data_IF_691485662898
#
_entry.id   IF_691485662898
#
_cell.length_a   1.000
_cell.length_b   1.000
_cell.length_c   1.000
_cell.angle_alpha   90.00
_cell.angle_beta   90.00
_cell.angle_gamma   90.00
#
_symmetry.space_group_name_H-M   'P 1'
#
loop_
_entity.id
_entity.type
_entity.pdbx_description
1 polymer ?
#
# COMPACT_ATOMS: atom_id res chain seq x y z
N UNK A 1 4.94 -35.18 16.40
CA UNK A 1 6.16 -33.72 15.96
C UNK A 1 5.45 -32.52 16.14
N UNK A 2 5.87 -31.75 17.12
CA UNK A 2 5.54 -30.22 17.38
C UNK A 2 4.96 -29.62 16.99
N UNK A 3 3.41 -29.61 17.14
CA UNK A 3 2.85 -28.73 16.17
C UNK A 3 3.29 -27.02 16.56
N UNK A 4 4.09 -26.46 15.61
CA UNK A 4 4.81 -25.03 15.69
C UNK A 4 2.97 -24.21 15.97
N UNK A 5 2.86 -23.97 17.00
CA UNK A 5 1.60 -22.29 17.03
C UNK A 5 2.28 -21.45 16.00
N UNK A 6 1.42 -20.95 15.03
CA UNK A 6 1.67 -20.13 13.95
C UNK A 6 1.28 -18.89 14.74
N UNK A 7 2.33 -18.49 15.44
CA UNK A 7 2.08 -17.04 16.13
C UNK A 7 2.34 -16.12 15.09
N UNK A 8 1.17 -14.94 14.45
CA UNK A 8 1.26 -14.40 13.34
C UNK A 8 2.35 -13.13 14.50
N UNK A 9 3.42 -12.49 13.58
CA UNK A 9 4.50 -11.47 14.23
C UNK A 9 3.18 -10.50 14.61
N UNK A 10 4.06 -10.16 16.07
CA UNK A 10 3.26 -8.70 16.48
C UNK A 10 3.47 -7.73 15.70
N UNK A 11 4.51 -7.35 14.56
CA UNK A 11 4.38 -6.37 13.80
C UNK A 11 3.63 -6.58 12.28
N UNK A 12 3.13 -8.07 12.42
CA UNK A 12 1.97 -8.06 11.18
C UNK A 12 1.00 -7.70 11.27
N UNK A 13 0.18 -8.37 12.44
CA UNK A 13 -0.71 -7.99 13.32
C UNK A 13 -1.44 -5.86 13.17
N UNK A 14 0.64 -5.29 13.69
CA UNK A 14 0.09 -4.15 13.33
C UNK A 14 0.19 -3.54 12.38
N UNK A 15 0.97 -3.63 11.06
CA UNK A 15 0.44 -3.33 9.97
C UNK A 15 -0.42 -3.77 9.62
N UNK A 16 -1.10 -4.56 9.85
CA UNK A 16 -2.72 -5.02 9.34
C UNK A 16 -3.20 -3.69 9.60
N UNK A 17 -3.33 -3.55 10.89
CA UNK A 17 -4.44 -2.38 11.58
C UNK A 17 -3.84 -1.05 10.83
N UNK A 18 -2.93 -1.09 10.64
CA UNK A 18 -2.49 0.33 9.73
C UNK A 18 -2.91 0.72 8.47
N UNK A 19 -3.10 -0.83 7.99
CA UNK A 19 -3.25 -1.30 6.53
C UNK A 19 -4.43 -0.68 6.68
N UNK A 20 -5.70 -0.93 7.39
CA UNK A 20 -6.95 -1.10 7.54
C UNK A 20 -7.35 0.79 7.87
N UNK A 21 -6.49 1.34 8.51
CA UNK A 21 -6.51 2.66 9.03
C UNK A 21 -6.79 3.63 7.78
N UNK A 22 -5.28 3.16 6.84
CA UNK A 22 -5.09 3.82 5.30
C UNK A 22 -6.47 4.13 4.51
N UNK A 23 -6.93 2.71 4.84
CA UNK A 23 -8.62 2.99 3.59
C UNK A 23 -9.63 3.45 4.26
N UNK A 24 -9.90 3.83 5.65
CA UNK A 24 -10.42 4.25 6.30
C UNK A 24 -10.58 6.04 6.92
N UNK A 25 -9.28 6.21 6.70
CA UNK A 25 -9.10 7.66 7.26
C UNK A 25 -9.53 8.85 6.47
N UNK A 26 -10.14 9.45 7.28
CA UNK A 26 -10.91 10.80 6.19
C UNK A 26 -10.33 11.84 5.84
N UNK A 27 -8.90 12.04 6.83
CA UNK A 27 -7.38 13.25 6.05
C UNK A 27 -6.38 12.18 5.26
N UNK A 28 -5.81 13.17 4.47
CA UNK A 28 -4.48 12.61 3.39
C UNK A 28 -3.63 12.64 4.26
N UNK A 29 -3.63 13.76 5.32
CA UNK A 29 -2.13 14.07 6.24
C UNK A 29 -2.14 12.67 7.20
N UNK A 30 -3.59 12.03 7.62
CA UNK A 30 -3.27 11.35 8.18
C UNK A 30 -2.84 9.95 7.83
N UNK A 31 -3.49 9.70 6.45
CA UNK A 31 -3.24 9.02 5.54
C UNK A 31 -1.86 8.13 5.03
N UNK A 32 -1.13 9.65 5.09
CA UNK A 32 0.53 9.57 4.37
C UNK A 32 1.22 8.87 5.64
N UNK A 33 0.73 9.61 6.99
CA UNK A 33 1.69 9.63 7.80
C UNK A 33 1.49 7.44 8.22
N UNK A 34 0.64 6.93 7.88
CA UNK A 34 0.29 5.58 8.33
C UNK A 34 0.75 4.78 6.84
N UNK A 35 0.95 5.68 5.86
CA UNK A 35 1.28 5.01 4.62
C UNK A 35 3.15 4.52 5.15
N UNK A 36 3.81 6.05 5.50
CA UNK A 36 5.10 6.13 5.98
C UNK A 36 5.56 4.91 6.20
N UNK A 37 4.72 4.60 8.05
CA UNK A 37 4.67 3.43 8.80
C UNK A 37 4.62 2.49 8.13
N UNK A 38 3.90 2.09 6.90
CA UNK A 38 3.73 0.94 6.15
C UNK A 38 4.94 0.75 5.31
N UNK A 39 5.55 1.44 4.97
CA UNK A 39 6.31 2.06 3.92
C UNK A 39 7.92 1.49 4.36
N UNK A 40 7.99 1.77 5.62
CA UNK A 40 9.45 1.60 6.60
C UNK A 40 9.78 -0.07 6.63
N UNK A 41 7.98 -0.45 7.48
CA UNK A 41 8.52 -1.55 8.22
C UNK A 41 7.67 -2.47 7.01
N UNK A 42 7.19 -2.53 6.48
CA UNK A 42 6.76 -3.91 5.50
C UNK A 42 7.59 -4.97 5.12
N UNK A 43 8.87 -4.56 4.91
CA UNK A 43 10.15 -5.57 3.67
C UNK A 43 10.57 -6.15 5.28
N UNK A 44 10.40 -6.15 6.41
CA UNK A 44 10.80 -6.82 7.80
C UNK A 44 10.24 -8.42 7.89
N UNK A 45 8.76 -7.77 7.39
CA UNK A 45 7.88 -8.96 7.40
C UNK A 45 8.34 -9.88 5.98
N UNK A 46 9.23 -9.34 4.86
CA UNK A 46 9.49 -10.17 3.94
C UNK A 46 9.98 -12.15 4.72
N UNK A 47 9.43 -12.90 3.62
CA UNK A 47 9.49 -14.38 3.82
C UNK A 47 8.47 -14.85 5.38
N UNK A 48 7.90 -14.03 5.78
CA UNK A 48 6.79 -14.79 6.82
C UNK A 48 5.33 -14.83 6.01
N UNK A 49 4.43 -15.77 6.99
CA UNK A 49 4.04 -16.26 6.04
C UNK A 49 2.53 -14.98 5.34
N UNK A 50 2.55 -13.86 6.52
CA UNK A 50 1.33 -12.66 6.75
C UNK A 50 1.91 -11.92 5.37
N UNK A 51 3.06 -12.13 4.87
CA UNK A 51 3.78 -10.95 3.83
C UNK A 51 2.78 -10.88 2.54
N UNK A 52 2.66 -11.72 2.65
CA UNK A 52 1.35 -12.10 0.79
C UNK A 52 0.05 -11.31 1.21
N UNK A 53 -0.53 -11.40 2.12
CA UNK A 53 -1.94 -11.22 2.36
C UNK A 53 -1.72 -9.52 3.09
N UNK A 54 -1.11 -9.54 3.61
CA UNK A 54 -0.67 -7.80 4.27
C UNK A 54 -0.44 -7.15 2.47
N UNK A 55 0.58 -7.32 1.83
CA UNK A 55 0.67 -6.63 0.10
C UNK A 55 -0.66 -6.56 -1.12
N UNK A 56 -1.51 -7.75 -0.45
CA UNK A 56 -2.71 -8.13 -1.37
C UNK A 56 -3.67 -6.67 -0.81
N UNK A 57 -3.68 -6.84 0.73
CA UNK A 57 -5.06 -5.20 1.25
C UNK A 57 -4.50 -4.28 1.14
N UNK A 58 -2.46 -3.96 0.88
CA UNK A 58 -2.20 -2.57 0.67
C UNK A 58 -2.26 -2.29 -1.03
N UNK A 59 -2.44 -3.27 -2.02
CA UNK A 59 -2.84 -2.90 -3.71
C UNK A 59 -4.28 -2.65 -3.44
N UNK A 60 -4.91 -3.52 -2.69
CA UNK A 60 -6.37 -3.01 -3.27
C UNK A 60 -6.68 -1.75 -2.92
N UNK A 61 -5.80 -1.01 -1.79
CA UNK A 61 -6.25 0.18 -1.01
C UNK A 61 -5.91 1.36 -1.99
N UNK A 62 -4.45 0.89 -2.70
CA UNK A 62 -3.94 1.43 -3.52
C UNK A 62 -4.88 1.88 -4.52
N UNK A 63 -5.29 1.19 -5.38
CA UNK A 63 -6.26 0.74 -6.72
C UNK A 63 -7.13 2.14 -6.24
N UNK A 64 -8.18 1.86 -4.93
CA UNK A 64 -8.98 2.45 -4.68
C UNK A 64 -8.95 3.91 -4.99
N UNK A 65 -7.57 4.16 -3.90
CA UNK A 65 -7.19 5.49 -3.13
C UNK A 65 -6.63 6.07 -4.66
N UNK A 66 -6.27 5.40 -5.56
CA UNK A 66 -5.59 5.90 -7.08
C UNK A 66 -6.64 6.49 -7.98
N UNK A 67 -7.67 5.31 -8.00
CA UNK A 67 -9.44 5.97 -8.83
C UNK A 67 -9.79 7.25 -8.34
N UNK A 68 -10.05 7.19 -6.63
CA UNK A 68 -10.71 8.47 -6.15
C UNK A 68 -9.87 10.03 -5.99
N UNK A 69 -8.69 9.70 -6.27
CA UNK A 69 -7.99 10.70 -6.15
C UNK A 69 -7.52 11.25 -7.63
N UNK A 70 -7.57 12.72 -8.03
CA UNK A 70 -7.27 12.77 -9.13
C UNK A 70 -5.15 13.68 -8.30
N UNK A 71 -4.72 14.09 -9.59
CA UNK A 71 -3.31 14.33 -9.80
C UNK A 71 -3.36 15.86 -8.96
N UNK A 72 -2.60 16.02 -8.08
CA UNK A 72 -2.41 17.47 -7.71
C UNK A 72 -0.91 18.07 -7.87
N UNK A 73 -0.46 19.20 -8.39
CA UNK A 73 1.11 19.94 -8.34
C UNK A 73 0.85 20.93 -7.61
N UNK A 74 0.89 20.42 -6.33
CA UNK A 74 0.94 21.19 -4.89
C UNK A 74 1.68 20.82 -3.90
N UNK A 75 3.17 21.48 -3.78
CA UNK A 75 4.47 20.75 -3.20
C UNK A 75 4.21 20.54 -1.40
N UNK A 76 3.35 21.15 -1.10
CA UNK A 76 2.95 20.62 0.43
C UNK A 76 1.42 20.57 0.61
N UNK A 77 1.06 20.00 -0.46
CA UNK A 77 -0.23 19.26 -0.15
C UNK A 77 0.11 17.53 0.02
N UNK A 78 -0.71 17.42 1.48
CA UNK A 78 -0.18 16.38 1.76
C UNK A 78 -1.05 14.77 0.68
N UNK A 79 -1.87 15.23 -0.11
CA UNK A 79 -2.31 14.29 -1.04
C UNK A 79 -1.48 14.07 -2.07
N UNK A 80 -0.68 15.36 -2.71
CA UNK A 80 0.40 14.72 -3.41
C UNK A 80 1.48 13.92 -2.69
N UNK A 81 1.76 14.25 -1.37
CA UNK A 81 2.95 13.17 -1.09
C UNK A 81 2.50 11.81 -0.71
N UNK A 82 1.06 12.02 -0.65
CA UNK A 82 0.21 10.96 -0.04
C UNK A 82 0.62 9.73 -1.76
N UNK A 83 0.27 10.32 -2.78
CA UNK A 83 0.35 9.74 -4.15
C UNK A 83 1.40 9.54 -4.30
N UNK A 84 2.73 10.04 -3.87
CA UNK A 84 3.76 10.20 -4.24
C UNK A 84 4.22 8.84 -3.34
N UNK A 85 3.96 8.63 -2.79
CA UNK A 85 4.83 7.95 -1.77
C UNK A 85 3.77 6.18 -2.21
N UNK A 86 2.81 6.42 -2.55
CA UNK A 86 1.72 5.13 -2.90
C UNK A 86 2.62 4.43 -4.13
N UNK A 87 3.38 5.29 -5.22
CA UNK A 87 3.59 5.18 -6.43
C UNK A 87 5.03 4.36 -6.12
N UNK A 88 5.54 4.95 -5.29
CA UNK A 88 7.09 4.33 -5.03
C UNK A 88 6.55 3.17 -4.32
N UNK A 89 6.47 3.34 -3.24
CA UNK A 89 6.21 1.32 -2.66
C UNK A 89 5.46 0.81 -3.72
N UNK A 90 4.63 1.15 -4.56
CA UNK A 90 4.05 0.08 -5.67
C UNK A 90 5.00 -0.48 -6.45
N UNK A 91 6.17 0.80 -6.62
CA UNK A 91 7.32 0.05 -7.69
C UNK A 91 8.20 -0.52 -7.15
N UNK A 92 8.45 -0.30 -5.74
CA UNK A 92 9.46 -1.42 -4.81
C UNK A 92 8.81 -2.85 -4.94
N UNK A 93 7.44 -3.12 -4.56
CA UNK A 93 6.51 -4.00 -4.60
C UNK A 93 6.20 -4.70 -5.73
N UNK A 94 6.80 -3.98 -6.81
CA UNK A 94 6.79 -4.28 -8.68
C UNK A 94 6.73 -5.78 -8.94
N UNK A 95 8.44 -6.22 -8.28
CA UNK A 95 8.54 -7.78 -8.90
C UNK A 95 7.92 -8.67 -7.49
N UNK A 96 6.90 -8.51 -6.80
CA UNK A 96 6.16 -9.58 -6.24
C UNK A 96 5.07 -9.94 -6.40
N UNK A 97 4.76 -11.32 -6.39
CA UNK A 97 4.26 -12.46 -7.58
C UNK A 97 2.40 -11.89 -7.09
N UNK A 98 2.54 -11.23 -5.84
CA UNK A 98 1.09 -10.91 -5.58
C UNK A 98 0.65 -9.17 -6.33
N UNK A 99 1.70 -8.41 -6.43
CA UNK A 99 1.44 -7.37 -7.03
C UNK A 99 1.45 -7.29 -8.32
N UNK A 100 2.10 -8.63 -9.21
CA UNK A 100 2.13 -8.94 -10.44
C UNK A 100 0.40 -9.56 -11.09
N UNK A 101 -0.25 -10.02 -10.52
CA UNK A 101 -1.80 -10.68 -10.53
C UNK A 101 -2.20 -9.54 -10.34
N UNK A 102 -2.27 -8.38 -9.59
CA UNK A 102 -3.25 -6.99 -10.49
C UNK A 102 -2.62 -6.30 -10.88
N UNK A 103 -1.08 -6.80 -12.12
CA UNK A 103 -0.68 -5.61 -13.02
C UNK A 103 -1.61 -5.02 -14.28
N UNK A 104 -2.13 -5.54 -14.63
CA UNK A 104 -3.51 -5.26 -15.54
C UNK A 104 -4.17 -3.99 -15.28
N UNK A 105 -4.98 -4.60 -14.08
CA UNK A 105 -5.52 -3.21 -13.67
C UNK A 105 -4.97 -2.21 -12.82
N UNK A 106 -3.49 -2.04 -12.10
CA UNK A 106 -2.92 -1.42 -11.88
C UNK A 106 -2.49 -0.31 -12.88
N UNK A 107 -1.98 -1.05 -14.14
CA UNK A 107 -1.84 -0.47 -15.67
C UNK A 107 -2.65 0.52 -16.30
N UNK A 108 -4.26 -0.17 -16.19
CA UNK A 108 -4.79 0.73 -16.54
C UNK A 108 -5.35 1.94 -15.69
N UNK A 109 -4.55 1.98 -14.56
CA UNK A 109 -5.05 3.05 -13.84
C UNK A 109 -4.23 4.08 -13.46
N UNK A 110 -2.99 3.61 -13.85
CA UNK A 110 -1.47 4.22 -13.89
C UNK A 110 -1.69 5.14 -15.01
N UNK A 111 -1.82 4.56 -16.66
CA UNK A 111 -2.16 5.14 -17.71
C UNK A 111 -3.54 6.31 -17.78
N UNK A 112 -4.46 5.72 -17.14
CA UNK A 112 -5.45 6.95 -16.65
C UNK A 112 -5.14 7.94 -16.15
N UNK A 113 -4.28 7.73 -15.33
CA UNK A 113 -3.83 8.92 -14.52
C UNK A 113 -3.03 10.08 -15.25
N UNK A 114 -2.09 9.45 -16.65
CA UNK A 114 -1.06 9.79 -17.22
C UNK A 114 -2.08 11.10 -17.99
N UNK A 115 -2.86 10.35 -18.99
CA UNK A 115 -3.81 10.87 -19.58
C UNK A 115 -4.44 12.15 -19.32
N UNK A 116 -4.71 12.11 -18.19
CA UNK A 116 -5.82 13.05 -17.09
C UNK A 116 -4.85 14.17 -16.56
N UNK A 117 -3.54 14.19 -16.65
CA UNK A 117 -2.83 15.37 -16.50
C UNK A 117 -2.91 16.42 -17.77
#
# INVERSE_FOLDING_TARGET
MPSTSSSVPPLAVHLNMLINTLGEAPRDDVKFQVLKEISENIDELFGTSAYSSLIEGLICIFMRLLQETSPQFIAENNTLQLRKLMLELLFRLSSNDVVKSYGKSLQQILLRLIYLV
#
